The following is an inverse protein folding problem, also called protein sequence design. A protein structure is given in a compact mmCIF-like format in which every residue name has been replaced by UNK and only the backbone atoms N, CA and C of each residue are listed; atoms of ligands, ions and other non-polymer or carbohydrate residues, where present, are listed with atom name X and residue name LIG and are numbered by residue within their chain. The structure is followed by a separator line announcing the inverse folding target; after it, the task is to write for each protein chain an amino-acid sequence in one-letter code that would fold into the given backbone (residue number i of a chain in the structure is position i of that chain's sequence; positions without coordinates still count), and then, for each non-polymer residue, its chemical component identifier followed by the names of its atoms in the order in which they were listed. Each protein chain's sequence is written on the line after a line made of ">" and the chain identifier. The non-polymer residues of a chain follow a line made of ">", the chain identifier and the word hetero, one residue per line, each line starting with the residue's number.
data_IF_757946788412
#
_entry.id   IF_757946788412
#
_cell.length_a   1.000
_cell.length_b   1.000
_cell.length_c   1.000
_cell.angle_alpha   90.00
_cell.angle_beta   90.00
_cell.angle_gamma   90.00
#
_symmetry.space_group_name_H-M   'P 1'
#
loop_
_entity.id
_entity.type
_entity.pdbx_description
1 polymer ?
#
# COMPACT_ATOMS: atom_id res chain seq x y z
N UNK A 1 -76.34 -26.11 -49.77
CA UNK A 1 -75.49 -27.66 -49.30
C UNK A 1 -74.29 -26.75 -48.79
N UNK A 2 -73.65 -27.57 -47.67
CA UNK A 2 -72.35 -26.96 -47.24
C UNK A 2 -72.04 -25.94 -46.20
N UNK A 3 -72.32 -25.70 -45.10
CA UNK A 3 -72.15 -24.49 -44.40
C UNK A 3 -70.34 -24.68 -43.80
N UNK A 4 -70.29 -23.52 -44.23
CA UNK A 4 -68.78 -22.96 -43.57
C UNK A 4 -68.87 -21.94 -42.61
N UNK A 5 -68.71 -22.99 -41.44
CA UNK A 5 -68.36 -21.65 -39.56
C UNK A 5 -66.86 -20.87 -40.20
N UNK A 6 -67.16 -19.84 -39.85
CA UNK A 6 -65.81 -19.01 -39.58
C UNK A 6 -65.19 -19.19 -38.18
N UNK A 7 -64.38 -19.95 -37.67
CA UNK A 7 -63.53 -20.15 -36.34
C UNK A 7 -62.59 -18.59 -35.90
N UNK A 8 -63.52 -17.74 -34.82
CA UNK A 8 -63.12 -16.89 -34.25
C UNK A 8 -61.81 -17.07 -33.25
N UNK A 9 -60.47 -16.79 -34.18
CA UNK A 9 -59.38 -17.04 -33.26
C UNK A 9 -59.15 -15.66 -32.19
N UNK A 10 -59.09 -16.21 -30.92
CA UNK A 10 -59.04 -15.39 -30.12
C UNK A 10 -56.99 -15.01 -29.82
N UNK A 11 -56.76 -14.26 -30.02
CA UNK A 11 -55.33 -14.19 -29.92
C UNK A 11 -54.97 -13.16 -28.11
N UNK A 12 -54.98 -13.77 -27.52
CA UNK A 12 -54.32 -13.33 -26.06
C UNK A 12 -52.88 -13.10 -26.43
N UNK A 13 -52.86 -11.47 -25.98
CA UNK A 13 -51.63 -10.84 -26.05
C UNK A 13 -51.21 -10.68 -24.56
N UNK A 14 -49.83 -11.79 -23.73
CA UNK A 14 -49.41 -11.93 -22.31
C UNK A 14 -49.08 -10.71 -23.15
N UNK A 15 -48.85 -9.30 -22.35
CA UNK A 15 -47.73 -8.73 -22.22
C UNK A 15 -47.13 -9.04 -21.29
N UNK A 16 -46.14 -9.54 -21.69
CA UNK A 16 -44.66 -9.74 -20.46
C UNK A 16 -44.12 -8.26 -19.88
N UNK A 17 -44.53 -8.04 -19.18
CA UNK A 17 -43.89 -6.65 -18.17
C UNK A 17 -42.97 -7.21 -17.50
N UNK A 18 -41.52 -6.70 -18.35
CA UNK A 18 -40.08 -7.21 -18.24
C UNK A 18 -40.14 -5.88 -16.48
N UNK A 19 -40.02 -6.86 -15.46
CA UNK A 19 -39.44 -6.47 -14.19
C UNK A 19 -38.09 -5.85 -14.57
N UNK A 20 -37.93 -4.83 -14.76
CA UNK A 20 -36.82 -4.43 -14.20
C UNK A 20 -36.24 -4.64 -12.59
N UNK A 21 -35.80 -5.99 -12.36
CA UNK A 21 -35.20 -5.56 -11.30
C UNK A 21 -33.62 -5.98 -11.30
N UNK A 22 -33.71 -3.74 -11.45
CA UNK A 22 -32.33 -3.39 -10.86
C UNK A 22 -33.02 -2.90 -9.00
N UNK A 23 -32.99 -4.30 -8.75
CA UNK A 23 -32.49 -4.29 -6.98
C UNK A 23 -30.70 -3.70 -6.76
N UNK A 24 -30.73 -2.75 -7.12
CA UNK A 24 -29.76 -2.03 -6.47
C UNK A 24 -29.73 -2.27 -4.91
N UNK A 25 -29.10 -3.24 -4.32
CA UNK A 25 -28.95 -3.52 -2.99
C UNK A 25 -28.05 -2.31 -2.46
N UNK A 26 -29.35 -1.29 -1.90
CA UNK A 26 -28.21 -0.48 -1.35
C UNK A 26 -27.71 -1.79 0.03
N UNK A 27 -26.07 -2.03 -0.29
CA UNK A 27 -25.36 -2.40 0.69
C UNK A 27 -25.28 -1.24 2.10
N UNK A 28 -25.95 -1.72 2.86
CA UNK A 28 -26.06 -0.87 3.97
C UNK A 28 -24.13 -0.33 4.49
N UNK A 29 -24.35 0.85 4.75
CA UNK A 29 -23.02 1.52 4.91
C UNK A 29 -22.18 1.09 6.51
N UNK A 30 -21.55 -0.56 6.69
CA UNK A 30 -21.05 -0.88 7.64
C UNK A 30 -20.45 0.28 8.79
N UNK A 31 -19.27 1.21 8.28
CA UNK A 31 -19.28 1.92 8.88
C UNK A 31 -20.27 3.40 8.92
N UNK A 32 -21.29 3.42 9.02
CA UNK A 32 -22.58 4.15 9.40
C UNK A 32 -22.33 4.45 10.84
N UNK A 33 -22.29 3.42 11.93
CA UNK A 33 -22.18 3.73 12.99
C UNK A 33 -20.33 3.40 13.22
N UNK A 34 -19.35 3.98 13.01
CA UNK A 34 -18.24 3.60 12.99
C UNK A 34 -17.87 4.61 14.58
N UNK A 35 -17.10 3.75 15.45
CA UNK A 35 -16.74 4.35 16.86
C UNK A 35 -14.99 3.78 16.62
N UNK A 36 -14.42 5.11 16.99
CA UNK A 36 -13.26 4.95 17.13
C UNK A 36 -12.48 5.17 18.54
N UNK A 37 -11.84 4.33 19.12
CA UNK A 37 -11.31 4.86 20.85
C UNK A 37 -9.53 4.35 20.18
N UNK A 38 -9.66 5.74 21.26
CA UNK A 38 -8.06 5.70 21.18
C UNK A 38 -7.15 5.07 22.13
N UNK A 39 -6.01 4.70 22.39
CA UNK A 39 -5.17 4.00 23.53
C UNK A 39 -3.56 4.20 23.08
N UNK A 40 -2.75 4.47 24.16
CA UNK A 40 -1.57 3.97 23.80
C UNK A 40 -1.09 2.53 24.83
N UNK A 41 -0.09 1.77 23.84
CA UNK A 41 0.44 0.45 24.69
C UNK A 41 1.60 0.37 24.46
N UNK A 42 2.54 0.13 25.60
CA UNK A 42 3.84 0.27 26.28
C UNK A 42 4.17 -1.12 25.24
N UNK A 43 5.57 -0.77 24.61
CA UNK A 43 6.04 -2.15 24.43
C UNK A 43 7.26 -2.63 25.40
N UNK A 44 7.24 -3.68 26.47
CA UNK A 44 8.55 -4.02 27.16
C UNK A 44 9.04 -4.32 26.44
N UNK A 45 10.87 -3.25 26.98
CA UNK A 45 11.90 -4.09 26.06
C UNK A 45 13.04 -4.32 27.32
N UNK A 46 12.98 -4.26 28.35
CA UNK A 46 13.54 -4.56 29.63
C UNK A 46 15.05 -3.71 29.32
N UNK A 47 15.84 -3.92 29.57
CA UNK A 47 17.28 -3.35 29.64
C UNK A 47 17.85 -2.18 28.01
N UNK A 48 17.05 -2.89 27.09
CA UNK A 48 17.25 -2.86 25.72
C UNK A 48 17.01 -1.64 25.22
N UNK A 49 17.63 -0.74 24.29
CA UNK A 49 17.18 0.16 23.43
C UNK A 49 16.42 -0.03 22.10
N UNK A 50 15.25 0.20 22.15
CA UNK A 50 14.29 0.33 20.85
C UNK A 50 13.53 1.81 20.57
N UNK A 51 13.46 2.14 19.34
CA UNK A 51 12.88 3.05 18.59
C UNK A 51 11.89 2.89 17.95
N UNK A 52 10.55 2.42 17.98
CA UNK A 52 10.01 1.95 16.31
C UNK A 52 9.16 3.09 16.17
N UNK A 53 9.30 4.25 16.68
CA UNK A 53 9.15 5.56 15.85
C UNK A 53 10.10 6.06 14.65
N UNK A 54 11.62 5.68 15.22
CA UNK A 54 12.61 5.97 14.42
C UNK A 54 12.56 4.84 12.67
N UNK A 55 11.97 4.09 13.18
CA UNK A 55 11.88 2.78 11.81
C UNK A 55 11.23 3.15 10.50
N UNK A 56 11.70 3.15 9.47
CA UNK A 56 10.53 3.32 8.22
C UNK A 56 10.25 1.88 7.57
N UNK A 57 11.38 0.96 7.98
CA UNK A 57 10.86 -0.41 7.39
C UNK A 57 10.83 -1.48 8.40
N UNK A 58 9.56 -1.76 8.12
CA UNK A 58 9.03 -2.89 9.52
C UNK A 58 7.85 -3.59 8.39
N UNK A 59 7.96 -4.96 9.22
CA UNK A 59 6.77 -5.49 8.48
C UNK A 59 6.08 -6.66 9.70
N UNK A 60 5.16 -7.47 8.99
CA UNK A 60 4.17 -8.02 10.04
C UNK A 60 4.63 -9.28 9.50
N UNK A 61 5.25 -10.68 10.63
CA UNK A 61 5.18 -12.20 9.57
C UNK A 61 3.01 -12.09 9.32
N UNK A 62 3.28 -13.93 8.57
CA UNK A 62 2.27 -13.70 7.84
C UNK A 62 1.11 -14.12 8.74
N UNK A 63 1.58 -14.36 10.40
CA UNK A 63 0.40 -14.79 11.14
C UNK A 63 0.05 -13.25 12.07
N UNK A 64 0.85 -12.08 11.73
CA UNK A 64 0.64 -11.26 12.42
C UNK A 64 0.36 -11.14 14.13
N UNK A 65 1.35 -12.47 14.42
CA UNK A 65 1.77 -12.42 15.63
C UNK A 65 2.80 -11.57 16.02
N UNK A 66 3.54 -11.26 15.30
CA UNK A 66 4.72 -10.66 15.47
C UNK A 66 5.22 -9.55 14.47
N UNK A 67 5.55 -8.21 15.45
CA UNK A 67 6.21 -7.31 14.23
C UNK A 67 7.87 -6.85 14.15
N UNK A 68 8.56 -6.83 13.33
CA UNK A 68 10.03 -6.79 12.98
C UNK A 68 9.76 -4.93 12.37
N UNK A 69 11.41 -5.14 12.61
CA UNK A 69 11.78 -3.54 13.00
C UNK A 69 12.69 -3.83 12.10
N UNK A 70 13.61 -3.03 11.09
CA UNK A 70 15.02 -3.13 11.05
C UNK A 70 15.54 -1.98 11.27
N UNK A 71 16.60 -2.10 12.48
CA UNK A 71 17.00 -0.95 13.74
C UNK A 71 18.53 -1.15 12.51
N UNK A 72 18.79 0.65 12.59
CA UNK A 72 20.25 1.03 11.67
C UNK A 72 20.03 0.05 10.42
N UNK A 73 21.22 -0.31 10.14
CA UNK A 73 21.81 -0.84 8.48
C UNK A 73 21.99 -2.74 8.55
N UNK A 74 22.17 -3.18 9.79
CA UNK A 74 21.85 -4.58 10.25
C UNK A 74 21.21 -5.19 10.95
N UNK A 75 20.31 -4.96 11.89
CA UNK A 75 19.86 -5.23 12.89
C UNK A 75 18.05 -5.32 12.77
N UNK A 76 17.43 -6.31 13.08
CA UNK A 76 15.96 -6.63 13.00
C UNK A 76 15.71 -7.00 15.08
N UNK A 77 14.87 -6.14 15.28
CA UNK A 77 14.35 -6.32 16.21
C UNK A 77 12.53 -6.98 16.18
N UNK A 78 12.38 -8.03 16.84
CA UNK A 78 11.29 -9.15 17.21
C UNK A 78 10.31 -8.49 18.04
N UNK A 79 9.18 -7.94 17.46
CA UNK A 79 8.01 -7.61 18.95
C UNK A 79 7.06 -8.58 18.62
N UNK A 80 6.98 -9.16 19.80
CA UNK A 80 5.77 -9.95 20.17
C UNK A 80 4.83 -9.14 20.02
N UNK A 81 3.52 -9.31 19.63
CA UNK A 81 2.78 -8.02 18.58
C UNK A 81 1.46 -8.21 19.70
N UNK A 82 1.49 -9.55 20.35
CA UNK A 82 0.16 -9.86 21.16
C UNK A 82 0.74 -9.24 23.04
N UNK A 83 1.67 -9.08 22.83
CA UNK A 83 1.83 -9.27 25.24
C UNK A 83 2.98 -7.79 24.73
N UNK A 84 3.01 -7.12 23.80
CA UNK A 84 3.69 -6.17 23.07
C UNK A 84 4.99 -5.97 23.77
N UNK A 85 5.86 -6.99 23.91
CA UNK A 85 7.51 -6.89 24.23
C UNK A 85 8.26 -7.37 22.95
N UNK A 86 9.58 -7.07 23.46
CA UNK A 86 11.04 -7.08 22.89
C UNK A 86 11.16 -8.72 23.00
N UNK A 87 11.38 -9.34 21.88
CA UNK A 87 11.49 -10.94 21.83
C UNK A 87 13.14 -11.01 21.95
N UNK A 88 13.48 -11.12 20.65
CA UNK A 88 14.64 -10.59 19.65
C UNK A 88 15.11 -9.52 19.08
N UNK A 89 16.42 -9.44 18.89
CA UNK A 89 17.65 -8.64 18.36
C UNK A 89 18.42 -9.78 17.37
N UNK A 90 18.24 -9.72 15.78
CA UNK A 90 18.84 -10.24 15.27
C UNK A 90 19.87 -9.53 14.35
N UNK A 91 21.44 -9.61 14.57
CA UNK A 91 22.33 -8.83 14.17
C UNK A 91 22.84 -9.43 12.86
N UNK A 92 22.46 -9.01 11.74
CA UNK A 92 23.65 -9.48 10.34
C UNK A 92 24.84 -9.09 10.18
N UNK A 93 25.48 -9.68 9.48
CA UNK A 93 26.73 -9.65 9.09
C UNK A 93 26.57 -8.66 8.38
N UNK A 94 27.76 -7.47 8.09
CA UNK A 94 27.81 -6.42 7.31
C UNK A 94 28.60 -6.27 6.23
N UNK A 95 29.66 -8.05 6.31
CA UNK A 95 31.00 -7.77 5.35
C UNK A 95 30.74 -9.58 5.28
N UNK A 96 31.21 -10.00 4.32
CA UNK A 96 31.06 -11.73 3.46
C UNK A 96 30.21 -12.24 2.78
N UNK A 97 29.74 -13.74 3.10
CA UNK A 97 28.91 -14.18 2.08
C UNK A 97 27.46 -13.88 2.71
N UNK A 98 27.51 -13.60 3.78
CA UNK A 98 26.40 -13.53 4.70
C UNK A 98 25.84 -12.65 4.84
N UNK A 99 26.29 -11.06 3.79
CA UNK A 99 26.11 -10.30 4.31
C UNK A 99 24.89 -9.44 3.57
N UNK A 100 24.18 -8.37 4.54
CA UNK A 100 22.75 -7.95 4.27
C UNK A 100 23.13 -6.52 3.28
N UNK A 101 22.12 -6.84 2.25
CA UNK A 101 22.20 -5.25 1.74
C UNK A 101 22.26 -3.91 2.42
N UNK A 102 23.73 -3.00 2.43
CA UNK A 102 23.45 -1.99 3.22
C UNK A 102 22.45 -1.18 2.37
N UNK A 103 21.98 -0.32 3.60
CA UNK A 103 20.54 0.65 3.26
C UNK A 103 19.67 -0.64 2.94
N UNK A 104 18.82 -1.19 2.70
CA UNK A 104 17.81 -1.59 2.26
C UNK A 104 16.42 -0.93 1.75
N UNK A 105 16.11 -1.12 0.78
CA UNK A 105 15.20 -0.13 0.51
C UNK A 105 13.53 -1.35 0.12
N UNK A 106 13.70 -2.52 0.28
CA UNK A 106 12.90 -3.48 0.32
C UNK A 106 12.95 -4.41 1.69
N UNK A 107 11.59 -4.72 2.75
CA UNK A 107 11.94 -5.30 3.87
C UNK A 107 10.62 -5.85 3.58
N UNK A 108 10.86 -7.81 3.33
CA UNK A 108 9.58 -8.38 3.65
C UNK A 108 9.95 -9.86 4.63
N UNK A 109 8.82 -9.96 5.47
CA UNK A 109 9.10 -11.13 6.49
C UNK A 109 8.39 -11.97 5.56
N UNK A 110 9.21 -13.25 5.47
CA UNK A 110 9.02 -14.25 4.97
C UNK A 110 8.46 -15.36 5.64
N UNK A 111 7.58 -16.50 5.41
CA UNK A 111 7.62 -17.58 6.16
C UNK A 111 8.91 -18.43 6.47
N UNK A 112 8.74 -19.15 7.38
CA UNK A 112 9.55 -20.44 8.08
C UNK A 112 11.18 -19.19 8.36
N UNK A 113 10.87 -18.27 9.25
CA UNK A 113 11.69 -17.15 9.96
C UNK A 113 12.77 -16.53 8.76
N UNK A 114 12.55 -16.67 7.90
CA UNK A 114 13.08 -15.68 6.61
C UNK A 114 12.95 -14.03 6.73
N UNK A 115 14.11 -13.86 6.05
CA UNK A 115 13.54 -12.31 5.65
C UNK A 115 13.69 -11.61 3.77
N UNK A 116 13.63 -11.04 3.50
CA UNK A 116 13.95 -10.67 1.88
C UNK A 116 14.09 -9.17 2.25
N UNK A 117 15.27 -9.42 1.95
CA UNK A 117 16.44 -7.56 1.98
C UNK A 117 16.55 -7.29 0.57
N UNK A 118 15.84 -6.42 0.02
CA UNK A 118 16.52 -5.77 -1.59
C UNK A 118 16.92 -4.19 -1.25
N UNK A 119 18.17 -4.14 -1.59
CA UNK A 119 18.86 -3.12 -2.01
C UNK A 119 19.86 -2.31 -3.49
N UNK A 120 20.26 -1.36 -3.43
CA UNK A 120 20.86 -1.09 -4.86
C UNK A 120 21.92 -1.80 -5.32
N UNK A 121 23.13 -2.51 -4.13
CA UNK A 121 23.94 -3.24 -4.49
C UNK A 121 23.60 -4.50 -4.34
N UNK A 122 23.08 -5.08 -3.72
CA UNK A 122 22.40 -6.55 -3.55
C UNK A 122 21.04 -6.58 -2.91
N UNK A 123 20.44 -7.89 -3.38
CA UNK A 123 19.10 -8.38 -2.88
C UNK A 123 18.95 -10.10 -2.66
N UNK A 124 18.50 -10.43 -1.62
CA UNK A 124 18.15 -11.89 -1.25
C UNK A 124 17.64 -12.04 -0.24
N UNK A 125 17.29 -13.69 0.25
CA UNK A 125 16.33 -13.77 1.12
C UNK A 125 17.23 -14.45 2.37
N UNK A 126 17.57 -14.20 3.94
CA UNK A 126 17.87 -14.29 4.70
C UNK A 126 17.16 -15.41 5.94
N UNK A 127 17.71 -16.44 6.34
CA UNK A 127 16.95 -16.43 7.81
C UNK A 127 17.48 -15.26 8.85
N UNK A 128 16.65 -15.07 9.90
CA UNK A 128 16.76 -14.50 10.72
C UNK A 128 17.79 -14.27 11.93
N UNK A 129 18.42 -15.86 11.56
CA UNK A 129 19.31 -16.36 12.11
C UNK A 129 20.87 -15.83 11.49
N UNK A 130 20.96 -15.17 10.21
CA UNK A 130 21.67 -14.54 9.89
C UNK A 130 22.61 -15.30 8.20
N UNK A 131 22.09 -16.62 7.93
CA UNK A 131 22.69 -17.48 7.25
C UNK A 131 21.66 -16.91 5.96
N UNK A 132 22.57 -16.80 4.61
CA UNK A 132 22.21 -16.07 3.28
C UNK A 132 21.61 -17.31 2.54
N UNK A 133 20.02 -17.43 2.15
CA UNK A 133 19.38 -18.39 1.62
C UNK A 133 19.11 -18.20 0.11
N UNK A 134 19.46 -16.96 -0.52
CA UNK A 134 19.02 -16.79 -1.90
C UNK A 134 19.83 -15.28 -2.14
N UNK A 135 20.65 -15.02 -3.63
CA UNK A 135 20.98 -13.77 -3.97
C UNK A 135 20.36 -13.78 -5.30
N UNK A 136 19.87 -12.83 -5.13
CA UNK A 136 19.07 -12.43 -6.60
C UNK A 136 20.29 -10.88 -7.46
N UNK A 137 20.42 -10.81 -8.65
CA UNK A 137 20.84 -10.21 -9.56
C UNK A 137 19.64 -9.10 -9.61
N UNK A 138 19.12 -8.02 -8.93
CA UNK A 138 18.03 -7.53 -9.56
C UNK A 138 18.51 -6.62 -9.94
N UNK A 139 18.86 -6.55 -11.24
CA UNK A 139 19.29 -4.83 -12.11
C UNK A 139 18.72 -5.28 -13.76
N UNK A 140 18.77 -4.31 -14.39
CA UNK A 140 18.46 -4.04 -15.76
C UNK A 140 19.15 -5.17 -16.59
N UNK A 141 20.73 -4.85 -16.52
CA UNK A 141 21.49 -5.53 -17.43
C UNK A 141 21.58 -7.10 -16.81
N UNK A 142 20.93 -7.80 -15.52
CA UNK A 142 20.74 -8.96 -15.22
C UNK A 142 19.13 -9.62 -15.93
N UNK A 143 18.21 -9.11 -16.39
CA UNK A 143 16.75 -9.13 -16.55
C UNK A 143 16.19 -9.52 -18.22
N UNK A 144 16.16 -10.60 -18.34
CA UNK A 144 16.03 -10.64 -20.05
C UNK A 144 14.50 -9.72 -19.79
N UNK A 145 14.05 -9.18 -20.75
CA UNK A 145 12.61 -8.42 -21.01
C UNK A 145 12.49 -6.66 -19.86
N UNK A 146 13.87 -6.88 -20.06
CA UNK A 146 13.36 -5.45 -18.86
C UNK A 146 14.70 -4.28 -19.74
N UNK A 147 13.96 -3.23 -20.18
CA UNK A 147 15.22 -2.23 -20.47
C UNK A 147 16.05 -1.88 -20.07
N UNK A 148 17.37 -2.02 -20.80
CA UNK A 148 18.53 -1.47 -19.98
C UNK A 148 18.90 -0.31 -20.59
N UNK A 149 18.07 0.56 -19.50
CA UNK A 149 18.85 1.91 -19.63
C UNK A 149 19.04 2.10 -18.38
N UNK A 150 20.46 3.50 -18.61
CA UNK A 150 20.93 4.30 -17.52
C UNK A 150 19.75 5.01 -16.17
N UNK A 151 20.00 4.34 -15.39
CA UNK A 151 19.26 4.87 -14.52
C UNK A 151 18.01 4.17 -13.59
N UNK A 152 17.43 3.25 -14.60
CA UNK A 152 16.87 2.59 -14.12
C UNK A 152 16.86 2.07 -12.67
N UNK A 153 16.17 2.02 -12.13
CA UNK A 153 16.01 1.15 -10.62
C UNK A 153 14.77 0.56 -10.36
N UNK A 154 15.33 -0.84 -10.05
CA UNK A 154 14.08 -2.02 -9.36
C UNK A 154 14.28 -2.13 -8.44
N UNK A 155 15.10 -1.55 -7.36
CA UNK A 155 14.84 -1.84 -6.04
C UNK A 155 14.25 -0.71 -5.26
N UNK A 156 13.70 0.04 -5.53
CA UNK A 156 13.07 1.05 -4.74
C UNK A 156 11.69 0.44 -4.29
N UNK A 157 10.74 -0.35 -4.80
CA UNK A 157 9.87 -1.21 -4.83
C UNK A 157 9.61 -2.86 -5.03
N UNK A 158 10.10 -3.24 -4.08
CA UNK A 158 10.94 -4.54 -4.96
C UNK A 158 10.44 -5.32 -3.56
N UNK A 159 8.96 -6.25 -4.25
CA UNK A 159 8.48 -7.15 -3.21
C UNK A 159 8.52 -8.99 -4.02
N UNK A 160 8.64 -10.59 -2.78
CA UNK A 160 9.25 -11.51 -3.40
C UNK A 160 7.85 -12.02 -2.82
N UNK A 161 7.51 -12.85 -3.35
CA UNK A 161 6.30 -14.10 -3.76
C UNK A 161 6.71 -15.10 -1.96
N UNK A 162 5.42 -15.29 -0.84
CA UNK A 162 5.85 -16.16 -0.10
C UNK A 162 6.45 -17.30 -0.73
N UNK A 163 6.51 -18.35 -1.20
CA UNK A 163 7.35 -19.30 -2.47
C UNK A 163 8.40 -18.95 -2.93
N UNK A 164 9.55 -17.68 -3.04
CA UNK A 164 10.53 -16.90 -3.68
C UNK A 164 10.16 -17.48 -5.33
N UNK A 165 8.87 -17.38 -5.60
CA UNK A 165 8.97 -17.93 -7.36
C UNK A 165 9.16 -16.44 -8.28
N UNK A 166 8.42 -15.46 -7.18
CA UNK A 166 8.07 -14.03 -8.45
C UNK A 166 8.28 -13.22 -7.58
N UNK A 167 9.29 -12.08 -7.79
CA UNK A 167 9.54 -10.56 -7.98
C UNK A 167 8.74 -9.87 -8.39
N UNK A 168 8.09 -8.54 -7.70
CA UNK A 168 7.68 -7.47 -8.82
C UNK A 168 8.14 -6.23 -8.09
N UNK A 169 8.03 -5.63 -9.07
CA UNK A 169 9.11 -4.04 -8.70
C UNK A 169 7.75 -3.21 -9.51
N UNK A 170 8.27 -1.71 -9.38
CA UNK A 170 7.83 -0.34 -10.12
C UNK A 170 9.20 -0.39 -10.53
N UNK A 171 9.34 -0.54 -11.53
CA UNK A 171 10.74 0.18 -12.23
C UNK A 171 10.82 1.68 -12.31
N UNK A 172 11.23 2.48 -12.31
CA UNK A 172 11.41 4.20 -12.04
C UNK A 172 13.08 4.32 -12.44
N UNK A 173 12.86 5.42 -12.85
CA UNK A 173 14.20 6.86 -13.12
C UNK A 173 13.49 7.87 -12.11
N UNK A 174 14.62 8.58 -11.65
CA UNK A 174 14.69 9.32 -10.24
C UNK A 174 13.11 10.65 -10.81
N UNK A 175 12.37 11.21 -10.94
CA UNK A 175 11.32 12.03 -11.44
C UNK A 175 11.07 11.64 -12.89
N UNK A 176 11.26 10.68 -13.26
CA UNK A 176 10.24 10.27 -14.56
C UNK A 176 8.61 9.19 -13.82
N UNK A 177 8.42 9.27 -14.78
CA UNK A 177 7.13 8.25 -14.85
C UNK A 177 7.34 6.75 -14.55
N UNK A 178 6.40 5.59 -13.53
CA UNK A 178 7.04 3.91 -13.75
C UNK A 178 6.24 3.81 -15.13
N UNK A 179 7.23 2.86 -15.45
CA UNK A 179 6.66 2.01 -17.22
C UNK A 179 5.14 0.92 -16.61
N UNK A 180 5.11 0.51 -15.48
CA UNK A 180 4.36 -0.40 -15.30
C UNK A 180 4.73 -1.38 -14.34
N UNK A 181 3.94 -2.34 -13.84
CA UNK A 181 4.69 -3.54 -12.85
C UNK A 181 5.31 -4.33 -13.38
N UNK A 182 6.99 -4.25 -13.20
CA UNK A 182 8.22 -5.32 -13.79
C UNK A 182 7.69 -6.77 -12.74
N UNK A 183 7.16 -7.99 -13.13
CA UNK A 183 6.75 -9.28 -12.62
C UNK A 183 8.34 -10.10 -13.28
N UNK A 184 9.20 -10.54 -12.14
CA UNK A 184 10.40 -11.29 -12.05
C UNK A 184 10.14 -13.08 -11.99
N UNK A 185 10.60 -13.49 -12.86
CA UNK A 185 10.80 -14.96 -12.70
C UNK A 185 12.05 -15.25 -11.99
N UNK A 186 11.92 -15.80 -10.37
CA UNK A 186 13.75 -15.72 -9.59
C UNK A 186 14.32 -16.88 -10.14
N UNK A 187 13.65 -17.93 -10.75
CA UNK A 187 14.59 -18.91 -10.83
C UNK A 187 15.51 -18.95 -12.70
N UNK A 188 14.88 -18.19 -13.33
CA UNK A 188 15.71 -17.43 -14.67
C UNK A 188 15.93 -16.44 -14.69
N UNK A 189 15.53 -15.12 -14.31
CA UNK A 189 15.50 -13.79 -14.22
C UNK A 189 15.18 -13.32 -15.17
N UNK A 190 14.19 -13.73 -16.14
CA UNK A 190 13.38 -13.56 -16.83
C UNK A 190 12.24 -12.55 -16.41
N UNK A 191 11.51 -11.18 -16.89
CA UNK A 191 11.04 -10.82 -16.47
C UNK A 191 10.04 -9.99 -17.74
N UNK A 192 8.78 -9.31 -16.99
CA UNK A 192 7.86 -9.03 -18.07
C UNK A 192 7.27 -7.37 -17.15
N UNK A 193 6.80 -6.32 -18.31
CA UNK A 193 6.47 -5.51 -17.73
C UNK A 193 4.92 -5.64 -18.20
N UNK A 194 4.07 -5.06 -16.99
CA UNK A 194 2.48 -5.05 -16.83
C UNK A 194 2.43 -3.89 -17.14
N UNK A 195 1.29 -2.92 -17.95
CA UNK A 195 0.66 -1.77 -17.99
C UNK A 195 -0.20 -1.37 -16.87
N UNK A 196 -0.35 -0.39 -16.07
CA UNK A 196 -0.46 0.18 -15.27
C UNK A 196 -1.72 1.61 -15.70
N UNK A 197 -2.76 1.52 -16.78
CA UNK A 197 -2.83 2.75 -17.41
C UNK A 197 -4.08 3.69 -16.63
N UNK A 198 -4.86 2.93 -15.55
CA UNK A 198 -5.41 3.57 -14.10
C UNK A 198 -4.70 4.39 -13.33
N UNK A 199 -3.08 4.38 -13.26
CA UNK A 199 -2.77 4.55 -12.49
C UNK A 199 -1.31 6.04 -13.39
N UNK A 200 -1.84 5.80 -14.78
CA UNK A 200 -0.89 7.53 -15.03
C UNK A 200 -1.49 8.59 -14.58
N UNK A 201 -2.00 8.80 -14.35
CA UNK A 201 -3.09 9.77 -13.51
C UNK A 201 -2.14 10.44 -12.79
N UNK A 202 -1.10 9.30 -12.02
CA UNK A 202 -0.16 9.55 -10.81
C UNK A 202 1.06 10.70 -11.36
N UNK A 203 1.34 10.53 -12.89
CA UNK A 203 1.94 11.57 -13.23
C UNK A 203 1.89 12.92 -13.56
N UNK A 204 0.52 13.23 -13.38
CA UNK A 204 0.24 14.72 -13.51
C UNK A 204 0.57 15.19 -11.50
N UNK A 205 0.60 14.40 -10.88
CA UNK A 205 0.81 14.96 -9.52
C UNK A 205 2.10 14.57 -8.67
N UNK A 206 3.29 14.72 -9.83
CA UNK A 206 4.38 14.55 -9.61
C UNK A 206 5.51 15.84 -10.19
N UNK A 207 6.40 16.23 -9.09
CA UNK A 207 6.99 17.75 -9.36
C UNK A 207 8.59 17.18 -8.78
N UNK A 208 9.27 17.48 -9.49
CA UNK A 208 10.65 17.69 -8.56
C UNK A 208 11.33 19.36 -9.18
N UNK A 209 11.93 19.71 -7.88
CA UNK A 209 12.37 20.83 -7.60
C UNK A 209 14.10 20.42 -7.64
N UNK A 210 14.78 21.29 -7.92
CA UNK A 210 16.57 21.07 -7.62
C UNK A 210 16.97 22.55 -7.64
N UNK A 211 17.74 22.01 -6.61
CA UNK A 211 18.60 23.26 -5.64
C UNK A 211 20.03 23.07 -5.75
N UNK A 212 20.89 23.51 -6.58
CA UNK A 212 22.29 23.38 -6.58
C UNK A 212 22.54 21.54 -6.51
N UNK A 213 23.04 20.77 -6.04
CA UNK A 213 23.17 19.73 -6.36
C UNK A 213 22.57 18.47 -5.65
N UNK A 214 21.49 19.39 -5.10
CA UNK A 214 20.17 18.10 -4.22
C UNK A 214 19.11 18.66 -5.21
N UNK A 215 18.18 17.12 -5.57
CA UNK A 215 16.70 17.49 -5.71
C UNK A 215 15.55 16.89 -4.87
N UNK A 216 14.68 17.43 -4.98
CA UNK A 216 13.62 16.59 -3.66
C UNK A 216 12.25 16.27 -4.83
N UNK A 217 11.52 15.36 -4.81
CA UNK A 217 10.61 15.13 -5.74
C UNK A 217 9.22 14.69 -4.50
N UNK A 218 8.33 15.92 -5.20
CA UNK A 218 6.57 16.25 -4.09
C UNK A 218 5.71 15.28 -4.87
N UNK A 219 5.12 14.70 -4.14
CA UNK A 219 3.36 14.38 -4.90
C UNK A 219 3.32 12.88 -4.52
N UNK A 220 2.40 12.50 -5.61
CA UNK A 220 1.47 11.33 -5.41
C UNK A 220 2.62 10.24 -5.98
N UNK A 221 3.06 8.89 -5.47
CA UNK A 221 3.97 8.12 -6.03
C UNK A 221 3.31 6.33 -5.94
N UNK A 222 3.30 5.90 -7.03
CA UNK A 222 2.94 4.39 -7.54
C UNK A 222 3.50 3.42 -6.06
N UNK A 223 2.72 2.66 -5.41
CA UNK A 223 3.02 1.86 -4.72
C UNK A 223 2.63 0.01 -4.52
N UNK A 224 3.44 -0.50 -4.01
CA UNK A 224 3.43 -1.91 -3.93
C UNK A 224 3.01 -2.40 -2.44
N UNK A 225 2.43 -3.30 -1.93
CA UNK A 225 2.09 -3.74 -1.34
C UNK A 225 1.78 -5.30 -1.07
N UNK A 226 1.97 -6.41 -0.49
CA UNK A 226 1.77 -7.17 -0.22
C UNK A 226 0.68 -7.57 1.28
N UNK A 227 -0.68 -7.85 0.49
CA UNK A 227 -1.74 -8.03 1.36
C UNK A 227 -2.40 -9.62 1.01
N UNK A 228 -2.90 -10.24 1.64
CA UNK A 228 -4.02 -11.09 1.37
C UNK A 228 -3.50 -11.86 0.63
N UNK A 229 -2.19 -12.56 0.52
CA UNK A 229 -1.84 -12.89 -0.88
C UNK A 229 -1.70 -12.74 -2.24
N UNK A 230 -1.53 -11.10 -2.13
CA UNK A 230 -1.70 -10.46 -3.79
C UNK A 230 -1.02 -9.68 -3.20
N UNK A 231 0.05 -9.33 -4.38
CA UNK A 231 0.37 -7.69 -4.37
C UNK A 231 -0.33 -6.51 -5.23
N UNK A 232 -0.93 -5.62 -4.42
CA UNK A 232 -1.53 -4.54 -4.37
C UNK A 232 -0.73 -3.25 -4.85
N UNK A 233 -1.35 -3.26 -6.62
CA UNK A 233 -0.24 -1.43 -6.63
C UNK A 233 -1.77 -0.64 -6.82
N UNK A 234 -1.00 0.85 -6.51
CA UNK A 234 -2.03 1.58 -5.65
C UNK A 234 -1.20 3.34 -5.94
N UNK A 235 -2.12 4.34 -5.79
CA UNK A 235 -0.84 5.26 -5.69
C UNK A 235 -2.30 6.33 -4.92
N UNK A 236 -1.52 7.58 -4.17
CA UNK A 236 -2.72 8.38 -4.07
C UNK A 236 -3.21 9.38 -4.42
N UNK A 237 -2.98 9.70 -6.04
CA UNK A 237 -3.63 9.87 -6.94
C UNK A 237 -4.98 9.40 -6.98
N UNK A 238 -5.40 7.98 -7.17
CA UNK A 238 -6.76 7.67 -7.46
C UNK A 238 -7.08 6.70 -6.50
N UNK A 239 -8.76 6.59 -6.55
CA UNK A 239 -9.17 5.22 -5.65
C UNK A 239 -8.76 3.97 -6.22
N UNK A 240 -8.55 4.04 -7.35
CA UNK A 240 -8.07 2.44 -8.33
C UNK A 240 -7.06 1.88 -8.00
N UNK A 241 -7.01 0.96 -7.96
CA UNK A 241 -5.99 0.03 -7.51
C UNK A 241 -6.15 -1.26 -8.42
N UNK A 242 -4.58 -1.95 -8.98
CA UNK A 242 -4.37 -2.95 -9.34
C UNK A 242 -3.73 -4.35 -8.09
N UNK A 243 -4.96 -5.79 -8.65
CA UNK A 243 -4.40 -6.68 -7.70
C UNK A 243 -3.74 -7.57 -8.77
N UNK A 244 -2.13 -7.93 -8.14
CA UNK A 244 -1.35 -9.26 -9.41
C UNK A 244 -1.19 -10.42 -8.26
N UNK A 245 -2.11 -11.40 -8.57
CA UNK A 245 -1.71 -12.50 -8.38
C UNK A 245 -0.58 -13.53 -9.02
N UNK A 246 -0.05 -13.69 -8.65
CA UNK A 246 1.60 -14.46 -8.59
C UNK A 246 1.32 -15.76 -9.29
N UNK A 247 -0.02 -16.54 -8.44
CA UNK A 247 -0.29 -18.13 -8.88
C UNK A 247 -0.68 -18.33 -10.11
N UNK A 248 -1.66 -17.30 -10.20
CA UNK A 248 -2.58 -17.30 -11.59
C UNK A 248 -1.85 -16.74 -12.57
N UNK A 249 -0.63 -15.73 -12.70
CA UNK A 249 -0.19 -14.71 -13.30
C UNK A 249 -0.90 -13.49 -14.27
N UNK A 250 -2.01 -13.05 -12.69
CA UNK A 250 -2.89 -12.36 -13.66
C UNK A 250 -3.35 -11.03 -13.18
N UNK A 251 -3.70 -9.88 -13.62
CA UNK A 251 -3.41 -8.50 -13.12
C UNK A 251 -4.88 -7.78 -13.41
N UNK A 252 -5.79 -7.32 -12.22
CA UNK A 252 -6.79 -7.36 -12.14
C UNK A 252 -6.74 -5.62 -11.56
N UNK A 253 -7.50 -4.95 -12.19
CA UNK A 253 -8.09 -3.49 -12.25
C UNK A 253 -9.30 -3.53 -11.24
N UNK A 254 -9.47 -2.60 -10.15
CA UNK A 254 -10.75 -2.75 -8.84
C UNK A 254 -10.62 -0.85 -9.13
N UNK A 255 -11.50 -0.67 -9.19
CA UNK A 255 -12.23 0.70 -9.21
C UNK A 255 -13.55 0.38 -7.84
N UNK A 256 -13.38 1.73 -7.05
CA UNK A 256 -14.49 2.13 -6.34
C UNK A 256 -15.31 2.95 -6.43
N UNK A 257 -16.55 3.05 -6.42
CA UNK A 257 -17.50 3.87 -6.84
C UNK A 257 -17.97 5.07 -5.63
N UNK A 258 -16.55 5.38 -5.00
CA UNK A 258 -16.88 6.19 -3.72
C UNK A 258 -18.00 7.05 -4.18
N UNK A 259 -18.87 7.41 -2.61
CA UNK A 259 -19.56 8.90 -2.70
C UNK A 259 -19.68 10.01 -1.63
N UNK A 260 -18.51 9.60 -0.69
CA UNK A 260 -17.81 10.74 -0.17
C UNK A 260 -16.90 11.93 -0.59
N UNK A 261 -15.87 11.09 -1.41
CA UNK A 261 -15.38 11.75 -1.78
C UNK A 261 -14.98 11.57 -3.36
N UNK A 262 -14.05 12.59 -4.24
CA UNK A 262 -13.66 12.18 -5.37
C UNK A 262 -13.19 10.83 -6.03
N UNK A 263 -12.87 10.19 -6.55
CA UNK A 263 -12.40 9.28 -6.68
C UNK A 263 -11.07 8.97 -7.29
N UNK A 264 -10.87 10.43 -7.65
CA UNK A 264 -9.30 10.93 -8.11
C UNK A 264 -8.98 12.29 -8.00
N UNK A 265 -7.80 12.68 -8.00
CA UNK A 265 -7.50 13.97 -8.14
C UNK A 265 -7.92 14.76 -9.55
N UNK A 266 -7.78 16.11 -9.61
CA UNK A 266 -7.85 16.91 -10.90
C UNK A 266 -7.06 17.97 -11.30
N UNK A 267 -6.19 18.03 -12.53
CA UNK A 267 -5.84 18.80 -13.09
C UNK A 267 -4.52 18.49 -13.23
N UNK A 268 -3.50 19.17 -13.12
CA UNK A 268 -1.86 18.58 -12.58
C UNK A 268 -1.03 20.00 -11.91
N UNK A 269 0.15 18.89 -11.25
CA UNK A 269 0.58 20.25 -11.05
C UNK A 269 1.90 20.45 -11.88
N UNK A 270 2.62 21.67 -11.65
CA UNK A 270 3.51 22.34 -12.20
C UNK A 270 4.66 21.11 -12.75
N UNK A 271 5.27 21.12 -13.79
CA UNK A 271 6.31 20.33 -13.70
C UNK A 271 7.79 20.13 -13.20
N UNK A 272 7.66 22.14 -13.06
CA UNK A 272 9.05 22.41 -12.34
C UNK A 272 8.54 23.41 -11.71
N UNK A 273 9.19 23.65 -10.50
CA UNK A 273 9.69 25.34 -9.97
C UNK A 273 10.54 25.90 -9.58
N UNK A 274 10.49 27.26 -9.50
CA UNK A 274 12.29 28.13 -9.17
C UNK A 274 12.34 28.24 -7.98
N UNK A 275 11.51 28.36 -6.96
CA UNK A 275 11.71 28.12 -5.93
C UNK A 275 10.78 27.18 -4.92
N UNK A 276 11.57 27.39 -3.57
CA UNK A 276 11.08 26.90 -2.46
C UNK A 276 9.48 27.33 -2.24
N UNK A 277 9.35 28.80 -2.31
CA UNK A 277 7.98 28.94 -1.81
C UNK A 277 7.31 28.57 -3.07
N UNK A 278 7.90 28.39 -4.21
CA UNK A 278 6.63 27.57 -5.55
C UNK A 278 6.52 26.37 -4.80
N UNK A 279 7.83 25.28 -4.77
CA UNK A 279 7.55 23.76 -4.16
C UNK A 279 6.37 23.81 -3.22
N UNK A 280 6.10 24.79 -1.98
CA UNK A 280 5.89 24.65 -0.88
C UNK A 280 3.89 25.16 -0.97
N UNK A 281 4.10 26.35 -1.93
CA UNK A 281 2.35 26.90 -3.09
C UNK A 281 1.78 24.89 -4.10
N UNK A 282 2.86 24.60 -4.34
CA UNK A 282 2.59 23.01 -4.86
C UNK A 282 1.84 22.21 -3.95
N UNK A 283 2.77 22.26 -3.20
CA UNK A 283 2.55 21.20 -2.12
C UNK A 283 1.54 21.47 -1.19
N UNK A 284 0.86 22.36 -1.03
CA UNK A 284 -0.32 22.99 -0.30
C UNK A 284 -1.54 22.81 -0.89
N UNK A 285 -1.77 23.16 -2.38
CA UNK A 285 -2.73 23.03 -3.53
C UNK A 285 -3.12 21.45 -3.97
N UNK A 286 -1.27 20.13 -3.86
CA UNK A 286 -1.90 18.75 -3.65
C UNK A 286 -2.87 18.41 -2.31
N UNK A 287 -2.40 19.11 -1.50
CA UNK A 287 -2.74 18.59 0.22
C UNK A 287 -4.27 18.97 0.16
N UNK A 288 -4.66 19.61 -0.90
CA UNK A 288 -6.39 20.07 -0.87
C UNK A 288 -7.15 19.19 -1.71
N UNK A 289 -6.68 18.41 -2.07
CA UNK A 289 -6.95 17.21 -3.07
C UNK A 289 -7.05 15.87 -2.50
N UNK A 290 -7.91 15.10 -2.81
CA UNK A 290 -8.21 13.89 -2.40
C UNK A 290 -6.56 13.26 -2.24
N UNK A 291 -6.45 12.45 -1.06
CA UNK A 291 -5.07 11.51 -1.03
C UNK A 291 -5.22 10.07 -0.82
N UNK A 292 -5.25 9.04 -1.66
CA UNK A 292 -5.72 7.90 -1.00
C UNK A 292 -4.18 7.19 -0.42
N UNK A 293 -4.41 6.78 0.87
CA UNK A 293 -3.43 6.01 1.19
C UNK A 293 -3.27 4.94 1.53
N UNK A 294 -2.21 4.25 2.66
CA UNK A 294 -1.75 2.60 2.39
C UNK A 294 -3.16 2.29 2.40
N UNK A 295 -3.29 0.86 2.30
CA UNK A 295 -4.06 -0.43 2.42
C UNK A 295 -4.01 -1.12 3.28
N UNK A 296 -4.66 -1.81 4.15
CA UNK A 296 -4.62 -2.65 5.41
C UNK A 296 -5.62 -4.04 5.03
N UNK A 297 -5.35 -4.86 6.16
CA UNK A 297 -5.96 -6.34 5.68
C UNK A 297 -6.37 -6.44 6.86
N UNK A 298 -7.43 -6.59 7.33
CA UNK A 298 -7.66 -7.36 8.66
C UNK A 298 -8.52 -8.85 8.36
N UNK A 299 -7.29 -9.78 9.23
CA UNK A 299 -7.40 -11.22 8.90
C UNK A 299 -8.80 -11.85 9.47
N UNK A 300 -8.86 -11.61 10.70
CA UNK A 300 -10.24 -11.56 11.41
C UNK A 300 -11.66 -11.24 10.92
N UNK A 301 -11.22 -10.09 10.41
CA UNK A 301 -12.77 -10.04 9.95
C UNK A 301 -12.98 -9.97 8.00
N UNK A 302 -11.73 -10.65 7.50
CA UNK A 302 -11.52 -10.62 5.91
C UNK A 302 -12.14 -9.83 5.25
N UNK A 303 -11.43 -8.51 6.06
CA UNK A 303 -11.76 -6.68 4.90
C UNK A 303 -10.00 -6.21 5.02
N UNK A 304 -10.40 -5.34 3.93
CA UNK A 304 -9.85 -4.80 3.49
C UNK A 304 -10.10 -3.00 4.14
N UNK A 305 -8.96 -2.64 4.39
CA UNK A 305 -9.54 -1.04 4.97
C UNK A 305 -8.25 -0.14 4.05
N UNK A 306 -8.96 1.05 4.15
CA UNK A 306 -7.72 2.14 3.22
C UNK A 306 -8.65 3.78 4.18
N UNK A 307 -7.39 4.57 4.19
CA UNK A 307 -7.50 6.01 4.57
C UNK A 307 -7.11 6.32 3.49
N UNK A 308 -7.96 7.50 3.33
CA UNK A 308 -7.96 8.94 2.45
C UNK A 308 -7.72 10.02 3.42
N UNK A 309 -7.10 11.28 2.96
CA UNK A 309 -7.35 12.78 3.75
C UNK A 309 -7.48 13.66 2.28
N UNK A 310 -8.36 14.87 2.52
CA UNK A 310 -8.08 16.01 1.73
C UNK A 310 -8.48 17.38 2.42
N UNK A 311 -8.73 18.21 2.17
CA UNK A 311 -8.91 19.54 2.55
C UNK A 311 -7.85 20.12 3.90
N UNK A 312 -6.33 19.88 3.38
CA UNK A 312 -5.52 20.20 4.74
C UNK A 312 -5.52 21.36 4.77
N UNK A 313 -5.54 21.78 6.39
CA UNK A 313 -5.44 22.77 7.51
C UNK A 313 -4.07 23.27 8.02
N UNK A 314 -3.90 24.37 7.75
CA UNK A 314 -2.73 24.72 8.05
C UNK A 314 -2.95 26.17 9.66
N UNK A 315 -1.87 26.51 10.07
CA UNK A 315 -2.22 27.34 10.86
C UNK A 315 -0.98 29.10 10.26
N UNK A 316 -0.68 29.68 11.40
CA UNK A 316 -0.30 30.95 11.06
C UNK A 316 1.05 30.98 10.48
N UNK A 317 1.99 30.10 10.90
CA UNK A 317 3.07 29.41 10.66
C UNK A 317 3.23 28.64 9.51
N UNK A 318 2.36 28.60 8.41
CA UNK A 318 2.20 27.22 7.58
C UNK A 318 2.29 26.48 7.61
N UNK A 319 1.74 25.75 9.14
CA UNK A 319 2.28 24.25 9.48
C UNK A 319 0.92 23.68 9.51
N UNK A 320 1.30 22.42 8.53
CA UNK A 320 -0.30 21.67 8.09
C UNK A 320 -1.04 21.05 9.61
N UNK A 321 -1.86 21.39 9.98
CA UNK A 321 -2.36 20.84 11.47
C UNK A 321 -3.65 20.42 11.50
N UNK A 322 -3.68 19.41 10.46
CA UNK A 322 -4.88 18.94 10.04
C UNK A 322 -5.53 18.47 9.01
N UNK A 323 -6.38 17.76 8.57
CA UNK A 323 -7.05 17.42 7.21
C UNK A 323 -8.47 16.78 7.45
N UNK A 324 -9.34 16.14 6.49
CA UNK A 324 -10.29 15.52 6.38
C UNK A 324 -10.20 14.39 6.23
N UNK A 325 -10.09 13.16 7.09
CA UNK A 325 -9.40 11.68 6.96
C UNK A 325 -11.05 11.09 6.91
N UNK A 326 -10.88 10.12 5.79
CA UNK A 326 -11.75 8.91 5.72
C UNK A 326 -11.10 7.84 5.65
N UNK A 327 -12.10 7.02 6.24
CA UNK A 327 -12.01 5.43 5.97
C UNK A 327 -12.83 4.67 5.12
N UNK A 328 -12.29 3.87 4.47
CA UNK A 328 -12.95 2.60 3.57
C UNK A 328 -12.83 1.80 3.98
N UNK A 329 -13.93 0.68 3.91
CA UNK A 329 -13.88 -0.98 4.12
C UNK A 329 -14.52 -1.36 2.73
N UNK A 330 -13.52 -2.58 2.48
CA UNK A 330 -14.16 -3.65 1.26
C UNK A 330 -14.18 -4.92 1.77
N UNK A 331 -14.92 -5.54 1.30
CA UNK A 331 -14.80 -7.54 1.60
C UNK A 331 -13.62 -7.95 1.34
N UNK A 332 -13.95 -9.16 1.27
CA UNK A 332 -12.28 -9.85 0.72
C UNK A 332 -12.52 -10.55 -0.99
N UNK A 333 -14.25 -9.79 -1.56
CA UNK A 333 -13.78 -9.59 -3.15
C UNK A 333 -13.38 -8.71 -3.80
N UNK A 334 -13.33 -7.37 -2.76
CA UNK A 334 -12.99 -5.98 -2.85
C UNK A 334 -13.99 -5.37 -3.43
N UNK A 335 -15.57 -5.30 -2.87
CA UNK A 335 -16.33 -4.90 -2.96
C UNK A 335 -16.57 -3.48 -1.81
N UNK A 336 -16.61 -2.56 -2.24
CA UNK A 336 -16.99 -1.32 -1.15
C UNK A 336 -18.39 -1.32 -0.05
N UNK A 337 -18.20 -1.93 0.90
CA UNK A 337 -18.75 -1.80 1.83
C UNK A 337 -19.23 -0.69 3.00
N UNK A 338 -18.60 0.39 2.83
CA UNK A 338 -18.25 1.30 4.33
C UNK A 338 -17.53 2.26 3.79
N UNK A 339 -18.16 3.39 3.91
CA UNK A 339 -17.17 4.96 4.06
C UNK A 339 -17.47 6.05 4.89
N UNK A 340 -16.67 6.53 5.52
CA UNK A 340 -16.74 7.65 6.60
C UNK A 340 -16.06 8.35 7.07
N UNK A 341 -16.36 9.71 6.90
CA UNK A 341 -15.49 10.50 7.68
C UNK A 341 -15.35 10.77 8.90
N UNK A 342 -13.92 10.07 9.41
CA UNK A 342 -13.71 9.99 10.56
C UNK A 342 -13.10 11.25 11.28
N UNK A 343 -13.78 11.95 12.15
CA UNK A 343 -13.74 13.10 12.44
C UNK A 343 -12.44 12.95 13.70
N UNK A 344 -12.27 12.08 14.42
CA UNK A 344 -11.65 11.93 15.61
C UNK A 344 -10.00 11.75 15.01
N UNK A 345 -9.88 11.87 13.89
CA UNK A 345 -8.58 11.80 13.04
C UNK A 345 -8.07 13.37 12.61
N UNK A 346 -6.89 13.98 12.69
CA UNK A 346 -6.15 14.85 12.01
C UNK A 346 -5.34 14.54 10.98
N UNK A 347 -4.95 12.82 10.87
CA UNK A 347 -4.46 12.64 9.80
C UNK A 347 -4.54 11.19 9.64
N UNK A 348 -3.98 10.69 8.18
CA UNK A 348 -4.36 9.35 8.33
C UNK A 348 -2.94 8.39 8.57
N UNK A 349 -3.56 7.64 9.20
CA UNK A 349 -2.00 6.82 9.76
C UNK A 349 -1.17 5.94 9.18
N UNK A 350 -0.42 6.35 8.08
CA UNK A 350 0.41 5.77 7.19
C UNK A 350 1.44 4.94 7.46
N UNK A 351 1.60 5.13 9.04
CA UNK A 351 2.63 3.89 9.60
C UNK A 351 2.09 2.87 10.20
N UNK A 352 0.87 2.96 9.94
CA UNK A 352 0.13 1.97 11.22
C UNK A 352 0.33 0.29 10.81
N UNK A 353 0.26 -0.85 11.26
CA UNK A 353 0.00 -2.26 11.20
C UNK A 353 -1.66 -2.05 11.38
N UNK A 354 -2.22 -3.21 10.88
CA UNK A 354 -3.69 -3.66 11.09
C UNK A 354 -3.53 -5.35 11.68
N UNK A 355 -4.65 -5.20 13.22
CA UNK A 355 -4.55 -6.69 13.17
C UNK A 355 -5.73 -6.35 14.45
N UNK A 356 -6.48 -7.76 14.31
CA UNK A 356 -7.71 -7.53 14.86
C UNK A 356 -8.96 -6.23 15.01
N UNK A 357 -9.02 -5.85 14.00
CA UNK A 357 -9.86 -4.47 14.37
C UNK A 357 -9.05 -2.92 14.82
N UNK A 358 -7.77 -3.35 14.69
CA UNK A 358 -7.24 -1.75 15.20
C UNK A 358 -5.36 -1.87 14.43
N UNK A 359 -5.73 -0.48 14.71
CA UNK A 359 -4.54 0.50 13.94
C UNK A 359 -3.25 0.16 14.98
N UNK A 360 -2.62 -0.19 14.57
CA UNK A 360 -1.26 0.23 15.59
C UNK A 360 -0.07 1.00 15.24
N UNK A 361 -0.04 2.45 15.69
CA UNK A 361 1.18 3.09 15.06
C UNK A 361 2.40 2.82 15.97
N UNK A 362 3.63 2.86 15.19
CA UNK A 362 4.40 2.70 16.50
C UNK A 362 4.78 4.30 16.57
N UNK A 363 5.77 4.63 18.19
CA UNK A 363 5.49 5.52 18.79
C UNK A 363 6.78 5.66 19.80
N UNK A 364 6.91 6.75 20.34
CA UNK A 364 7.45 6.80 21.93
C UNK A 364 6.56 8.04 22.95
N UNK A 365 6.56 6.84 23.87
CA UNK A 365 5.77 7.91 24.93
C UNK A 365 6.80 8.45 25.91
N UNK A 366 7.30 9.49 26.54
CA UNK A 366 8.56 9.63 26.94
C UNK A 366 9.98 9.26 26.12
N UNK A 367 10.37 8.49 27.05
CA UNK A 367 11.85 7.39 26.61
C UNK A 367 11.34 6.30 26.06
N UNK A 368 9.97 5.68 26.29
CA UNK A 368 9.93 4.56 25.97
C UNK A 368 9.04 4.03 24.80
N UNK A 369 9.45 3.11 23.99
CA UNK A 369 8.21 2.70 22.85
C UNK A 369 7.36 2.16 23.09
N UNK A 370 5.88 2.50 22.23
CA UNK A 370 4.94 2.77 22.49
C UNK A 370 4.29 2.23 21.11
N UNK A 371 3.24 2.08 20.76
CA UNK A 371 2.13 1.94 19.83
C UNK A 371 0.53 3.10 20.26
N UNK A 372 0.34 3.91 19.44
CA UNK A 372 -1.37 4.63 19.21
C UNK A 372 -1.47 3.19 18.76
N UNK A 373 -3.20 2.99 19.54
CA UNK A 373 -3.93 2.02 18.87
C UNK A 373 -4.80 2.69 18.58
N UNK A 374 -5.69 2.59 17.86
CA UNK A 374 -7.32 3.03 17.33
C UNK A 374 -8.18 1.66 17.03
N UNK A 375 -8.94 1.53 17.87
CA UNK A 375 -9.62 0.17 17.55
C UNK A 375 -11.08 0.63 16.80
N UNK A 376 -11.37 0.64 15.98
CA UNK A 376 -12.60 0.66 15.12
C UNK A 376 -13.86 -0.64 15.48
N UNK A 377 -14.95 0.21 15.68
CA UNK A 377 -16.17 -0.71 15.89
C UNK A 377 -17.12 -0.29 15.23
N UNK A 378 -17.95 -1.21 14.34
CA UNK A 378 -18.86 -0.64 13.57
C UNK A 378 -20.14 -2.07 13.35
#
# INVERSE_FOLDING_TARGET
>A
MKNLLPALLLVAFASCGEKDSSEKSDSENILENLTLSVDTVMVDVGDELFNPGAYYVRDLNPDQSKAYFLYMENEIHEIDFENMKLLNRFVFQEDGPDAIPKYPNSFQILPVNEVFLGGYAHTGVFKLSGENVANYKVRPENLEGIPDDAGYSLTNSLFISPDKTTMVSLPSIFGEPIEGLAVINTADMSAKILELPALEITNNFQLVFREGNGATAIGDFDRIHYLNNQFIIYSGATSAIYSYDWTSDSLRLLNFPHKLVPVSKTGELSKSVDSRESLMSERKNLKKQITFGNLFWDKEKEMYFRFADMDARYNAEERQIGSDVYLFSYDKNWNLTGEKLVKELDYQPYSAFMKDGKFYIPTVQGENPAFIVYSIDF
#
